data_IF_992587274312
#
_entry.id   IF_992587274312
#
_cell.length_a   1.000
_cell.length_b   1.000
_cell.length_c   1.000
_cell.angle_alpha   90.00
_cell.angle_beta   90.00
_cell.angle_gamma   90.00
#
_symmetry.space_group_name_H-M   'P 1'
#
loop_
_entity.id
_entity.type
_entity.pdbx_description
1 polymer ?
#
# COMPACT_ATOMS: atom_id res chain seq x y z
N UNK A 1 27.74 -28.55 -19.63
CA UNK A 1 27.15 -27.15 -19.36
C UNK A 1 26.87 -27.30 -20.52
N UNK A 2 25.31 -26.97 -20.66
CA UNK A 2 24.22 -27.06 -21.92
C UNK A 2 24.25 -25.28 -21.69
N UNK A 3 24.31 -24.70 -22.85
CA UNK A 3 24.06 -23.47 -22.89
C UNK A 3 22.55 -22.58 -22.96
N UNK A 4 22.87 -21.81 -22.08
CA UNK A 4 21.34 -21.08 -21.39
C UNK A 4 20.54 -20.60 -22.94
N UNK A 5 19.05 -20.93 -23.31
CA UNK A 5 18.67 -20.48 -24.37
C UNK A 5 18.45 -19.04 -24.28
N UNK A 6 19.03 -18.45 -24.97
CA UNK A 6 18.58 -17.13 -25.27
C UNK A 6 17.35 -16.84 -25.24
N UNK A 7 16.52 -16.27 -24.41
CA UNK A 7 14.74 -15.94 -24.46
C UNK A 7 15.27 -14.56 -25.60
N UNK A 8 14.39 -14.44 -26.97
CA UNK A 8 14.48 -13.55 -27.46
C UNK A 8 13.60 -12.12 -27.07
N UNK A 9 14.13 -11.88 -25.96
CA UNK A 9 13.37 -10.27 -25.22
C UNK A 9 12.40 -9.88 -26.82
N UNK A 10 11.61 -9.88 -26.99
CA UNK A 10 10.12 -9.45 -27.94
C UNK A 10 10.45 -7.70 -27.24
N UNK A 11 10.29 -6.76 -27.91
CA UNK A 11 10.20 -5.51 -27.29
C UNK A 11 9.05 -5.22 -27.31
N UNK A 12 9.21 -4.43 -25.79
CA UNK A 12 7.78 -3.79 -25.50
C UNK A 12 6.90 -3.03 -26.07
N UNK A 13 5.23 -3.23 -26.52
CA UNK A 13 4.56 -2.85 -27.16
C UNK A 13 4.18 -1.73 -27.29
N UNK A 14 4.69 -0.86 -28.16
CA UNK A 14 4.20 1.14 -27.70
C UNK A 14 3.39 1.33 -27.45
N UNK A 15 3.07 2.32 -26.78
CA UNK A 15 1.60 3.05 -26.44
C UNK A 15 0.74 2.92 -27.35
N UNK A 16 -0.38 2.43 -27.27
CA UNK A 16 -1.43 2.10 -28.58
C UNK A 16 -2.13 3.94 -28.95
N UNK A 17 -1.57 4.56 -28.34
CA UNK A 17 -2.46 6.03 -28.34
C UNK A 17 -1.19 7.25 -28.40
N UNK A 18 0.58 6.99 -28.64
CA UNK A 18 1.42 7.62 -29.06
C UNK A 18 1.79 8.16 -27.57
N UNK A 19 1.39 7.97 -26.78
CA UNK A 19 1.97 8.44 -25.41
C UNK A 19 3.09 7.75 -25.04
N UNK A 20 4.19 8.47 -24.33
CA UNK A 20 5.26 7.83 -23.83
C UNK A 20 5.23 7.31 -22.32
N UNK A 21 5.67 6.36 -22.22
CA UNK A 21 5.82 5.23 -21.10
C UNK A 21 5.96 6.41 -20.12
N UNK A 22 5.29 6.06 -18.62
CA UNK A 22 5.95 6.59 -17.99
C UNK A 22 6.89 5.50 -16.63
N UNK A 23 7.97 5.42 -16.78
CA UNK A 23 8.58 5.02 -16.32
C UNK A 23 9.14 5.61 -14.41
N UNK A 24 8.02 6.33 -13.87
CA UNK A 24 8.36 6.63 -12.35
C UNK A 24 7.68 5.29 -11.49
N UNK A 25 7.88 6.11 -10.36
CA UNK A 25 6.84 5.21 -9.03
C UNK A 25 5.77 5.15 -9.14
N UNK A 26 5.08 6.29 -10.42
CA UNK A 26 3.49 6.56 -10.45
C UNK A 26 3.54 7.72 -10.85
N UNK A 27 2.16 8.11 -11.30
CA UNK A 27 1.39 6.92 -12.43
C UNK A 27 2.24 6.12 -13.46
N UNK A 28 1.43 5.11 -13.60
CA UNK A 28 2.07 5.02 -14.83
C UNK A 28 1.14 4.67 -15.98
N UNK A 29 1.66 4.74 -17.49
CA UNK A 29 0.91 4.08 -18.29
C UNK A 29 0.29 2.76 -18.04
N UNK A 30 -1.02 3.32 -18.79
CA UNK A 30 -2.46 2.22 -18.47
C UNK A 30 -2.42 1.33 -19.65
N UNK A 31 -2.79 0.48 -19.90
CA UNK A 31 -2.93 -0.93 -20.98
C UNK A 31 -3.99 -0.24 -21.42
N UNK A 32 -4.20 0.19 -23.05
CA UNK A 32 -5.63 0.68 -23.98
C UNK A 32 -6.76 0.32 -23.49
N UNK A 33 -6.85 -1.24 -23.32
CA UNK A 33 -8.58 -1.78 -22.87
C UNK A 33 -8.67 -1.20 -21.34
N UNK A 34 -7.86 -0.47 -21.00
CA UNK A 34 -8.43 0.45 -19.37
C UNK A 34 -9.01 1.62 -19.93
N UNK A 35 -8.19 2.26 -20.81
CA UNK A 35 -8.74 3.73 -21.19
C UNK A 35 -10.18 3.49 -21.89
N UNK A 36 -10.17 2.26 -22.34
CA UNK A 36 -11.00 2.25 -23.42
C UNK A 36 -12.29 2.23 -22.62
N UNK A 37 -12.11 1.23 -21.10
CA UNK A 37 -13.19 0.71 -20.12
C UNK A 37 -13.62 2.09 -19.69
N UNK A 38 -12.75 3.20 -19.08
CA UNK A 38 -12.98 4.48 -19.03
C UNK A 38 -13.81 5.23 -19.70
N UNK A 39 -14.33 4.98 -20.70
CA UNK A 39 -15.26 6.03 -21.52
C UNK A 39 -16.87 5.42 -21.31
N UNK A 40 -17.07 4.67 -20.06
CA UNK A 40 -18.54 3.73 -19.79
C UNK A 40 -18.64 4.68 -19.39
N UNK A 41 -19.95 5.06 -19.37
CA UNK A 41 -20.84 5.51 -18.16
C UNK A 41 -21.61 4.80 -17.47
N UNK A 42 -21.93 4.68 -15.99
CA UNK A 42 -22.64 3.54 -14.86
C UNK A 42 -23.27 4.50 -14.22
N UNK A 43 -24.58 4.21 -13.93
CA UNK A 43 -25.50 4.52 -12.89
C UNK A 43 -25.09 3.62 -11.87
N UNK A 44 -24.81 3.91 -10.62
CA UNK A 44 -24.72 3.95 -9.51
C UNK A 44 -25.05 2.81 -8.62
N UNK A 45 -26.39 2.70 -9.06
CA UNK A 45 -27.38 1.32 -8.37
C UNK A 45 -27.98 0.94 -9.30
N UNK A 46 -27.18 0.37 -10.80
CA UNK A 46 -27.29 -0.63 -11.75
C UNK A 46 -26.66 -1.52 -11.25
N UNK A 47 -27.83 -3.47 -11.73
CA UNK A 47 -27.03 -4.47 -11.40
C UNK A 47 -25.95 -4.75 -11.94
N UNK A 48 -25.36 -3.70 -12.90
CA UNK A 48 -24.09 -4.70 -13.54
C UNK A 48 -22.81 -3.74 -12.95
N UNK A 49 -23.07 -2.55 -12.54
CA UNK A 49 -21.76 -1.64 -11.85
C UNK A 49 -21.77 -2.49 -10.35
N UNK A 50 -22.91 -3.02 -9.77
CA UNK A 50 -22.59 -3.17 -8.63
C UNK A 50 -22.46 -5.21 -8.52
N UNK A 51 -22.23 -5.74 -9.43
CA UNK A 51 -21.96 -7.18 -9.34
C UNK A 51 -19.93 -6.54 -10.19
N UNK A 52 -20.12 -5.27 -10.85
CA UNK A 52 -18.58 -5.27 -11.07
C UNK A 52 -17.71 -4.86 -9.63
N UNK A 53 -18.49 -4.23 -8.72
CA UNK A 53 -18.17 -3.87 -7.82
C UNK A 53 -17.99 -4.91 -6.97
N UNK A 54 -18.41 -5.43 -6.60
CA UNK A 54 -18.30 -7.06 -6.00
C UNK A 54 -16.82 -7.75 -6.27
N UNK A 55 -17.21 -7.92 -7.30
CA UNK A 55 -16.35 -8.64 -8.60
C UNK A 55 -14.74 -7.99 -7.81
N UNK A 56 -14.72 -6.97 -7.90
CA UNK A 56 -13.46 -5.74 -8.15
C UNK A 56 -12.84 -6.47 -6.32
N UNK A 57 -13.85 -6.09 -5.42
CA UNK A 57 -13.62 -6.47 -4.17
C UNK A 57 -12.90 -7.91 -3.17
N UNK A 58 -13.98 -8.92 -4.33
CA UNK A 58 -13.48 -10.41 -4.11
C UNK A 58 -12.20 -10.46 -4.36
N UNK A 59 -11.59 -9.97 -6.03
CA UNK A 59 -10.33 -10.34 -6.44
C UNK A 59 -9.28 -9.67 -5.30
N UNK A 60 -9.59 -8.27 -4.56
CA UNK A 60 -8.68 -7.74 -4.10
C UNK A 60 -8.57 -8.39 -2.75
N UNK A 61 -9.67 -9.23 -1.90
CA UNK A 61 -9.38 -9.60 -1.02
C UNK A 61 -8.95 -11.58 -1.46
N UNK A 62 -9.12 -12.01 -2.09
CA UNK A 62 -7.79 -12.93 -2.85
C UNK A 62 -6.64 -12.55 -3.11
N UNK A 63 -6.02 -11.51 -3.44
CA UNK A 63 -4.80 -11.43 -3.87
C UNK A 63 -3.68 -10.84 -2.88
N UNK A 64 -4.80 -10.18 -1.25
CA UNK A 64 -4.27 -10.07 -0.36
C UNK A 64 -4.16 -11.21 0.69
N UNK A 65 -4.54 -12.43 0.02
CA UNK A 65 -4.19 -13.89 0.35
C UNK A 65 -5.39 -14.47 1.32
N UNK A 66 -6.27 -14.10 1.55
CA UNK A 66 -7.81 -14.59 1.91
C UNK A 66 -8.28 -15.69 1.83
N UNK A 67 -8.09 -17.05 2.54
CA UNK A 67 -8.55 -17.80 1.97
C UNK A 67 -10.05 -18.13 2.85
N UNK A 68 -10.10 -17.58 4.29
CA UNK A 68 -10.99 -17.96 5.64
C UNK A 68 -12.09 -16.95 4.93
N UNK A 69 -12.35 -15.80 4.67
CA UNK A 69 -13.44 -14.62 4.41
C UNK A 69 -13.61 -13.73 5.38
N UNK A 70 -11.84 -13.38 5.78
CA UNK A 70 -11.96 -13.02 7.79
C UNK A 70 -12.19 -11.57 6.80
N UNK A 71 -11.47 -11.11 5.71
CA UNK A 71 -11.41 -9.76 4.86
C UNK A 71 -12.45 -9.11 4.27
N UNK A 72 -12.89 -7.96 4.49
CA UNK A 72 -13.77 -7.26 3.67
C UNK A 72 -13.07 -5.91 3.00
N UNK A 73 -12.92 -5.94 1.43
CA UNK A 73 -12.57 -4.26 0.77
C UNK A 73 -13.68 -3.40 0.57
N UNK A 74 -13.58 -2.67 1.19
CA UNK A 74 -13.90 -1.12 0.90
C UNK A 74 -13.26 0.16 0.11
N UNK A 75 -14.06 0.22 -1.33
CA UNK A 75 -13.15 0.74 -1.82
C UNK A 75 -13.55 2.17 -1.93
N UNK A 76 -12.35 3.05 -1.51
CA UNK A 76 -12.22 4.61 -0.98
C UNK A 76 -12.16 4.92 -2.32
N UNK A 77 -13.15 6.66 -2.05
CA UNK A 77 -12.62 7.43 -3.20
C UNK A 77 -11.66 8.38 -2.44
N UNK A 78 -10.23 7.94 -3.16
CA UNK A 78 -9.26 9.20 -3.35
C UNK A 78 -8.11 8.48 -3.57
N UNK A 79 -6.68 9.38 -3.37
CA UNK A 79 -6.03 8.12 -3.58
C UNK A 79 -5.08 7.61 -2.25
N UNK A 80 -4.31 7.28 -2.87
CA UNK A 80 -3.48 5.93 -1.40
C UNK A 80 -3.30 7.09 -0.12
N UNK A 81 -3.25 8.04 -0.41
CA UNK A 81 -2.95 8.77 0.98
C UNK A 81 -4.02 9.34 1.58
N UNK A 82 -5.29 9.17 0.84
CA UNK A 82 -6.35 9.33 1.35
C UNK A 82 -6.57 7.98 2.12
N UNK A 83 -6.48 6.72 2.09
CA UNK A 83 -6.65 5.43 2.31
C UNK A 83 -6.24 5.14 3.50
N UNK A 84 -4.61 6.02 3.62
CA UNK A 84 -3.89 5.60 4.64
C UNK A 84 -4.44 6.68 5.97
N UNK A 85 -4.85 7.79 5.87
CA UNK A 85 -5.56 8.79 6.99
C UNK A 85 -6.67 7.85 7.07
N UNK A 86 -7.98 7.75 6.11
CA UNK A 86 -9.14 6.57 6.64
C UNK A 86 -8.36 5.65 7.65
N UNK A 87 -7.90 4.66 7.07
CA UNK A 87 -7.34 3.34 7.76
C UNK A 87 -6.77 4.23 9.15
N UNK A 88 -5.98 4.82 9.61
CA UNK A 88 -5.39 5.40 10.88
C UNK A 88 -5.88 6.04 11.66
N UNK A 89 -7.33 6.92 10.58
CA UNK A 89 -8.58 7.44 11.78
C UNK A 89 -9.51 6.66 11.88
N UNK A 90 -9.70 5.27 11.92
CA UNK A 90 -10.64 4.49 11.68
C UNK A 90 -10.17 3.26 12.67
N UNK A 91 -8.91 2.98 12.56
CA UNK A 91 -8.56 1.46 13.33
C UNK A 91 -7.70 1.95 14.58
N UNK A 92 -7.04 3.22 14.42
CA UNK A 92 -6.54 3.27 15.93
C UNK A 92 -7.50 4.36 16.89
N UNK A 93 -7.84 3.83 17.69
CA UNK A 93 -8.75 4.13 19.11
C UNK A 93 -8.05 5.46 19.18
N UNK A 94 -9.12 6.35 19.55
CA UNK A 94 -8.91 7.91 20.34
C UNK A 94 -7.56 8.25 21.32
N UNK A 95 -7.69 7.18 22.06
CA UNK A 95 -6.97 6.88 23.08
C UNK A 95 -5.42 5.51 22.81
N UNK A 96 -5.43 5.23 21.90
CA UNK A 96 -4.50 4.34 21.54
C UNK A 96 -3.17 5.26 20.95
N UNK A 97 -1.89 4.75 21.17
CA UNK A 97 -0.59 5.03 20.40
C UNK A 97 -0.41 4.34 19.64
N UNK A 98 0.37 4.48 18.51
CA UNK A 98 0.61 3.85 17.14
C UNK A 98 2.75 4.38 16.94
N UNK A 99 3.00 3.06 17.03
CA UNK A 99 4.26 2.97 16.58
C UNK A 99 4.92 2.85 15.24
N UNK A 100 5.30 4.12 14.52
CA UNK A 100 5.50 4.25 12.95
C UNK A 100 6.53 3.97 12.65
N UNK A 101 6.75 3.14 11.32
CA UNK A 101 8.24 3.34 10.99
C UNK A 101 8.30 3.81 10.14
N UNK A 102 8.90 4.45 9.86
CA UNK A 102 9.84 5.79 8.64
C UNK A 102 10.98 5.31 8.10
N UNK A 103 10.89 4.74 7.05
CA UNK A 103 12.43 4.70 6.29
C UNK A 103 12.15 5.43 5.12
N UNK A 104 11.32 6.71 4.57
CA UNK A 104 11.16 7.20 3.59
C UNK A 104 9.92 8.55 4.04
N UNK A 105 9.15 8.86 2.54
CA UNK A 105 8.18 9.51 2.79
C UNK A 105 7.04 10.09 3.23
N UNK A 106 6.61 8.30 2.76
CA UNK A 106 5.74 7.16 3.19
C UNK A 106 5.44 7.29 4.61
N UNK A 107 5.77 6.93 5.31
CA UNK A 107 6.18 6.85 6.68
C UNK A 107 6.25 7.91 7.49
N UNK A 108 7.40 8.62 6.95
CA UNK A 108 7.16 10.34 7.48
C UNK A 108 6.12 11.17 6.92
N UNK A 109 5.18 10.74 6.24
CA UNK A 109 3.77 11.21 5.69
C UNK A 109 2.82 10.68 6.39
N UNK A 110 2.71 9.69 7.14
CA UNK A 110 1.97 8.51 7.85
C UNK A 110 2.43 8.95 9.94
N UNK A 111 3.48 9.62 9.84
CA UNK A 111 3.23 10.58 11.36
C UNK A 111 2.93 11.56 11.17
N UNK A 112 2.95 12.53 10.07
CA UNK A 112 2.43 13.72 10.29
C UNK A 112 1.01 13.96 9.89
N UNK A 113 0.02 12.54 9.27
CA UNK A 113 -1.52 12.53 9.61
C UNK A 113 -1.35 12.62 11.06
N UNK A 114 -0.82 11.47 11.57
CA UNK A 114 -1.18 10.92 13.34
C UNK A 114 -1.17 12.48 13.97
N UNK A 115 -0.60 13.55 13.76
CA UNK A 115 -0.15 14.68 14.04
C UNK A 115 -1.23 15.30 13.61
N UNK A 116 -1.58 15.57 11.92
CA UNK A 116 -2.87 16.25 12.40
C UNK A 116 -4.28 15.69 12.51
N UNK A 117 -4.66 14.27 12.84
CA UNK A 117 -5.31 13.32 13.33
C UNK A 117 -5.70 13.83 15.33
N UNK A 118 -4.75 14.34 15.88
CA UNK A 118 -3.94 14.23 17.46
C UNK A 118 -4.06 13.12 18.25
N UNK A 119 -3.88 11.91 17.49
CA UNK A 119 -2.91 10.56 17.66
C UNK A 119 -1.72 10.17 17.98
N UNK A 120 -1.67 9.91 19.16
CA UNK A 120 -0.60 9.51 19.73
C UNK A 120 0.59 8.97 19.05
N UNK A 121 1.65 9.08 19.15
CA UNK A 121 2.80 8.03 18.31
C UNK A 121 3.76 7.58 18.61
N UNK A 122 4.83 7.16 18.42
CA UNK A 122 6.16 7.11 18.49
C UNK A 122 6.59 6.24 17.48
N UNK A 123 7.79 7.50 17.12
CA UNK A 123 8.56 7.60 15.70
C UNK A 123 9.99 6.93 15.74
N UNK A 124 10.03 5.41 14.75
CA UNK A 124 11.73 4.78 14.60
C UNK A 124 11.51 5.91 12.73
N UNK A 125 12.43 6.68 12.93
CA UNK A 125 13.17 7.18 12.21
C UNK A 125 14.85 6.45 11.23
N UNK A 126 14.34 5.72 10.31
CA UNK A 126 16.01 4.80 9.79
C UNK A 126 16.10 6.12 8.52
N UNK A 127 15.50 7.11 8.03
CA UNK A 127 15.82 7.94 7.14
C UNK A 127 15.62 7.53 5.68
N UNK A 128 16.86 7.58 4.88
CA UNK A 128 16.20 6.72 3.58
C UNK A 128 17.22 5.46 3.21
N UNK A 129 18.11 5.23 4.56
CA UNK A 129 19.47 3.97 4.28
C UNK A 129 18.83 2.85 4.64
N UNK A 130 18.38 2.06 5.61
CA UNK A 130 17.83 0.92 6.13
C UNK A 130 16.59 0.75 6.79
N UNK A 131 16.17 -0.51 6.48
CA UNK A 131 14.80 -1.02 6.86
C UNK A 131 14.92 -0.91 8.07
N UNK A 132 13.50 -0.45 8.97
CA UNK A 132 12.89 -1.15 10.48
C UNK A 132 13.42 -2.39 10.47
N UNK A 133 13.63 -3.15 11.86
CA UNK A 133 13.70 -4.48 11.67
C UNK A 133 13.47 -5.20 12.86
N UNK A 134 12.92 -6.26 12.94
CA UNK A 134 12.20 -6.89 13.97
C UNK A 134 12.49 -6.58 15.62
N UNK A 135 13.82 -7.01 15.42
CA UNK A 135 14.48 -6.64 17.59
C UNK A 135 13.91 -5.16 17.81
N UNK A 136 14.54 -4.07 16.95
CA UNK A 136 14.35 -2.52 17.14
C UNK A 136 12.85 -2.22 17.22
N UNK A 137 11.93 -3.12 16.79
CA UNK A 137 9.96 -3.08 16.86
C UNK A 137 10.03 -3.39 18.43
N UNK A 138 10.43 -4.42 18.38
CA UNK A 138 10.27 -5.34 19.83
C UNK A 138 10.69 -4.26 21.01
N UNK A 139 11.97 -3.64 21.13
CA UNK A 139 12.46 -3.48 22.27
C UNK A 139 11.64 -2.19 22.23
N UNK A 140 10.97 -0.97 21.69
CA UNK A 140 10.07 -0.36 21.33
C UNK A 140 9.01 -0.55 21.77
N UNK A 141 8.36 -1.86 21.46
CA UNK A 141 7.09 -2.13 22.44
C UNK A 141 7.17 -2.39 23.73
N UNK A 142 8.27 -3.32 24.11
CA UNK A 142 8.40 -3.45 25.47
C UNK A 142 8.77 -2.02 26.32
N UNK A 143 9.90 -1.41 25.97
CA UNK A 143 9.67 0.14 26.86
C UNK A 143 8.59 0.66 26.84
N UNK A 144 7.61 0.50 25.77
CA UNK A 144 6.68 1.67 25.83
C UNK A 144 4.95 0.80 25.65
N UNK A 145 4.50 -0.19 26.51
CA UNK A 145 3.53 -1.06 26.60
C UNK A 145 1.97 -0.46 26.50
N UNK A 146 1.88 1.55 26.30
CA UNK A 146 1.06 1.75 25.71
C UNK A 146 0.71 1.79 24.30
N UNK A 147 1.60 1.39 23.52
CA UNK A 147 1.34 1.18 21.95
C UNK A 147 0.68 0.16 21.74
N UNK A 148 -0.66 0.56 21.06
CA UNK A 148 -1.47 -0.50 20.79
C UNK A 148 -1.05 -0.89 18.91
N UNK A 149 -0.92 -0.30 18.33
CA UNK A 149 -0.81 -0.23 16.98
C UNK A 149 0.83 -0.17 16.02
N UNK A 150 1.17 -0.61 15.53
CA UNK A 150 2.41 -0.61 14.37
C UNK A 150 2.06 -0.16 13.11
N UNK A 151 2.43 0.75 12.50
CA UNK A 151 2.26 1.34 11.27
C UNK A 151 4.12 1.08 10.32
N UNK A 152 4.00 0.47 9.55
CA UNK A 152 4.75 -0.18 8.72
C UNK A 152 4.58 0.22 7.36
N UNK A 153 5.16 0.76 6.09
CA UNK A 153 5.44 0.81 4.51
C UNK A 153 6.18 0.28 4.09
N UNK A 154 4.98 -1.11 3.60
CA UNK A 154 5.27 -2.65 3.08
C UNK A 154 6.85 -2.56 1.66
N UNK A 155 6.70 -1.46 0.65
CA UNK A 155 7.40 -0.80 -0.12
C UNK A 155 7.32 0.79 0.15
N UNK A 156 8.31 1.10 0.65
CA UNK A 156 8.32 2.91 0.64
C UNK A 156 9.65 3.33 -0.67
N UNK A 157 8.79 3.76 -1.69
CA UNK A 157 9.17 3.48 -3.02
C UNK A 157 9.89 5.01 -3.03
N UNK A 158 10.00 6.11 -2.17
CA UNK A 158 10.58 7.23 -2.06
C UNK A 158 12.14 6.57 -1.94
N UNK A 159 12.60 5.72 -0.90
CA UNK A 159 13.66 5.07 -0.69
C UNK A 159 14.26 4.13 -1.49
N UNK A 160 13.39 3.63 -2.09
CA UNK A 160 13.35 1.87 -3.02
C UNK A 160 13.42 1.09 -1.71
N UNK A 161 13.43 0.84 -0.73
CA UNK A 161 13.64 -0.12 0.48
C UNK A 161 12.31 -0.98 0.52
N UNK A 162 12.31 -1.74 0.25
CA UNK A 162 11.37 -3.00 0.91
C UNK A 162 11.68 -3.43 2.44
N UNK A 163 10.51 -3.05 2.61
CA UNK A 163 10.65 -3.38 4.32
C UNK A 163 9.64 -4.81 4.72
N UNK A 164 10.77 -5.59 5.80
CA UNK A 164 10.59 -6.77 5.91
C UNK A 164 9.35 -7.76 6.99
N UNK A 165 7.70 -6.87 6.51
CA UNK A 165 7.21 -7.66 7.44
C UNK A 165 6.61 -8.38 8.26
N UNK A 166 6.75 -9.76 7.65
CA UNK A 166 6.78 -11.24 8.40
C UNK A 166 7.92 -10.76 9.81
N UNK A 167 9.10 -9.95 9.56
CA UNK A 167 10.04 -10.13 10.45
C UNK A 167 9.55 -9.21 11.47
N UNK A 168 8.42 -8.06 11.11
CA UNK A 168 8.07 -6.89 11.97
C UNK A 168 6.73 -7.47 12.82
N UNK A 169 6.21 -8.34 11.75
CA UNK A 169 4.91 -8.89 12.60
C UNK A 169 5.15 -9.86 13.90
N UNK A 170 6.40 -10.54 13.71
CA UNK A 170 7.04 -11.33 14.76
C UNK A 170 7.13 -10.77 16.23
N UNK A 171 7.78 -9.36 16.21
CA UNK A 171 8.23 -8.64 17.29
C UNK A 171 7.20 -8.04 18.01
#
# INVERSE_FOLDING_TARGET
MSPASSSSSQPLPAPKLGEPYLLTPGPLTTAIQVKEAMLRDWGSWDADFRAMTRSLCDQLVALAGDRTGEFACVPMQGSGSFSVEAMLGTFVPRNGKVLVLANGAYGLRAAETMRYLGRAYTLIDKGDYMPPRGDEVAAALDADPVITHVIAIHCETSSGILNPVAEISEA
#
